data_IF_963400022817
#
_entry.id   IF_963400022817
#
_cell.length_a   1.000
_cell.length_b   1.000
_cell.length_c   1.000
_cell.angle_alpha   90.00
_cell.angle_beta   90.00
_cell.angle_gamma   90.00
#
_symmetry.space_group_name_H-M   'P 1'
#
loop_
_entity.id
_entity.type
_entity.pdbx_description
1 polymer ?
#
# COMPACT_ATOMS: atom_id res chain seq x y z
N UNK A 1 51.51 -41.14 -11.56
CA UNK A 1 50.26 -40.93 -11.20
C UNK A 1 49.91 -40.10 -10.43
N UNK A 2 49.45 -38.66 -11.32
CA UNK A 2 49.33 -36.87 -11.41
C UNK A 2 47.92 -36.54 -10.47
N UNK A 3 48.49 -36.44 -9.06
CA UNK A 3 47.22 -35.83 -8.57
C UNK A 3 46.82 -34.36 -8.70
N UNK A 4 45.76 -34.24 -9.57
CA UNK A 4 44.96 -32.77 -10.16
C UNK A 4 44.20 -32.57 -8.74
N UNK A 5 44.43 -31.53 -8.16
CA UNK A 5 43.60 -30.53 -7.22
C UNK A 5 42.96 -29.74 -7.79
N UNK A 6 41.51 -29.97 -7.63
CA UNK A 6 40.75 -29.35 -7.98
C UNK A 6 40.16 -28.23 -6.92
N UNK A 7 40.30 -27.21 -7.12
CA UNK A 7 40.64 -25.76 -6.47
C UNK A 7 38.69 -25.45 -6.80
N UNK A 8 37.60 -25.47 -5.96
CA UNK A 8 36.45 -25.18 -5.94
C UNK A 8 36.37 -23.40 -5.56
N UNK A 9 36.06 -22.51 -6.19
CA UNK A 9 36.53 -21.54 -6.21
C UNK A 9 35.17 -21.02 -6.21
N UNK A 10 34.37 -21.00 -4.90
CA UNK A 10 32.62 -20.52 -4.46
C UNK A 10 33.01 -19.11 -4.22
N UNK A 11 32.46 -18.38 -6.00
CA UNK A 11 32.59 -16.90 -6.11
C UNK A 11 31.13 -16.53 -5.08
N UNK A 12 31.63 -16.07 -3.46
CA UNK A 12 30.36 -15.40 -3.30
C UNK A 12 29.98 -14.03 -3.77
N UNK A 13 28.93 -13.80 -4.50
CA UNK A 13 28.52 -12.82 -4.79
C UNK A 13 27.89 -12.09 -3.40
N UNK A 14 28.63 -11.09 -2.92
CA UNK A 14 28.08 -9.81 -2.10
C UNK A 14 27.04 -9.28 -2.51
N UNK A 15 25.66 -9.26 -2.97
CA UNK A 15 24.63 -8.46 -3.33
C UNK A 15 25.03 -7.43 -2.21
N UNK A 16 25.64 -6.28 -2.18
CA UNK A 16 24.98 -5.26 -1.33
C UNK A 16 23.69 -5.00 -1.34
N UNK A 17 23.02 -4.95 -0.22
CA UNK A 17 21.55 -4.62 0.20
C UNK A 17 21.68 -2.92 0.53
N UNK A 18 21.56 -2.77 -0.70
CA UNK A 18 21.60 -0.96 -0.68
C UNK A 18 20.30 -0.75 -0.42
N UNK A 19 20.36 0.08 0.83
CA UNK A 19 18.71 0.69 1.23
C UNK A 19 18.12 1.27 0.24
N UNK A 20 17.27 1.43 -0.80
CA UNK A 20 16.43 2.13 -1.71
C UNK A 20 16.39 3.47 -1.10
N UNK A 21 17.25 4.36 -0.91
CA UNK A 21 16.46 5.54 -0.67
C UNK A 21 15.37 6.37 -1.94
N UNK A 22 14.35 5.82 -2.13
CA UNK A 22 13.50 6.24 -3.20
C UNK A 22 13.62 7.78 -2.82
N UNK A 23 14.50 8.13 -4.36
CA UNK A 23 13.47 9.96 -4.62
C UNK A 23 12.26 10.52 -4.45
N UNK A 24 11.80 11.07 -4.11
CA UNK A 24 10.67 11.98 -4.18
C UNK A 24 9.98 12.34 -5.38
N UNK A 25 8.68 12.05 -6.14
CA UNK A 25 8.63 11.95 -7.20
C UNK A 25 8.06 13.43 -6.82
N UNK A 26 8.22 14.47 -7.71
CA UNK A 26 8.06 15.90 -7.52
C UNK A 26 6.57 16.49 -8.65
N UNK A 27 6.37 15.84 -9.45
CA UNK A 27 5.41 16.31 -10.57
C UNK A 27 4.13 15.77 -10.53
N UNK A 28 3.21 16.38 -10.72
CA UNK A 28 1.68 15.71 -10.32
C UNK A 28 1.49 14.31 -11.91
N UNK A 29 2.06 14.60 -12.78
CA UNK A 29 2.14 14.05 -14.56
C UNK A 29 3.04 12.93 -14.10
N UNK A 30 3.82 12.74 -13.23
CA UNK A 30 4.85 11.66 -13.19
C UNK A 30 4.16 10.65 -11.95
N UNK A 31 2.85 11.09 -10.87
CA UNK A 31 2.65 10.45 -10.23
C UNK A 31 1.06 10.15 -10.99
N UNK A 32 0.83 10.50 -12.28
CA UNK A 32 -0.20 10.05 -12.61
C UNK A 32 0.15 8.91 -13.95
N UNK A 33 1.48 9.13 -14.25
CA UNK A 33 2.01 7.87 -14.96
C UNK A 33 1.96 6.64 -13.83
N UNK A 34 2.62 7.09 -13.04
CA UNK A 34 2.99 5.82 -12.12
C UNK A 34 1.46 5.00 -11.59
N UNK A 35 0.38 5.81 -11.23
CA UNK A 35 -0.55 5.07 -10.83
C UNK A 35 -1.17 4.46 -12.17
N UNK A 36 -0.59 4.98 -13.55
CA UNK A 36 -1.39 4.17 -14.61
C UNK A 36 -0.73 2.58 -14.76
N UNK A 37 0.84 2.77 -14.14
CA UNK A 37 1.50 1.44 -14.18
C UNK A 37 1.01 0.91 -13.27
N UNK A 38 0.83 0.94 -11.93
CA UNK A 38 -0.15 0.55 -10.77
C UNK A 38 -1.20 -0.24 -11.27
N UNK A 39 -2.36 0.39 -11.77
CA UNK A 39 -3.70 0.10 -12.59
C UNK A 39 -3.15 -1.53 -13.27
N UNK A 40 -2.86 -0.75 -14.18
CA UNK A 40 -1.56 -2.51 -15.33
C UNK A 40 -1.07 -3.35 -14.37
N UNK A 41 -0.65 -3.36 -13.61
CA UNK A 41 0.14 -4.61 -12.51
C UNK A 41 -1.02 -5.28 -11.72
N UNK A 42 -2.38 -4.09 -11.28
CA UNK A 42 -3.34 -4.59 -10.63
C UNK A 42 -3.38 -5.95 -11.61
N UNK A 43 -3.69 -5.16 -13.13
CA UNK A 43 -4.97 -6.13 -13.38
C UNK A 43 -4.22 -7.36 -13.93
N UNK A 44 -2.83 -7.82 -13.88
CA UNK A 44 -2.01 -8.60 -14.64
C UNK A 44 -1.43 -9.51 -13.31
N UNK A 45 -1.79 -9.20 -12.05
CA UNK A 45 -1.90 -9.60 -10.93
C UNK A 45 -1.66 -11.66 -10.77
N UNK A 46 -1.08 -12.03 -10.91
CA UNK A 46 -1.33 -13.60 -10.21
C UNK A 46 -1.83 -13.75 -8.85
N UNK A 47 -2.08 -12.75 -7.81
CA UNK A 47 -2.23 -12.58 -6.64
C UNK A 47 -3.99 -12.14 -6.67
N UNK A 48 -4.56 -11.60 -8.22
CA UNK A 48 -5.56 -10.97 -7.88
C UNK A 48 -7.23 -11.27 -7.55
N UNK A 49 -6.91 -12.24 -7.16
CA UNK A 49 -8.24 -13.56 -6.94
C UNK A 49 -8.27 -13.59 -5.99
N UNK A 50 -6.99 -13.19 -4.50
CA UNK A 50 -6.94 -13.17 -3.38
C UNK A 50 -7.74 -12.16 -2.68
N UNK A 51 -8.45 -12.78 -1.50
CA UNK A 51 -9.04 -11.33 -0.93
C UNK A 51 -8.54 -10.77 0.03
N UNK A 52 -8.22 -9.52 0.41
CA UNK A 52 -7.67 -8.65 1.18
C UNK A 52 -8.45 -9.00 2.33
N UNK A 53 -8.37 -9.39 3.56
CA UNK A 53 -9.26 -9.27 5.10
C UNK A 53 -8.40 -8.41 6.22
N UNK A 54 -9.18 -7.52 6.59
CA UNK A 54 -8.70 -6.89 7.68
C UNK A 54 -8.85 -8.11 9.15
N UNK A 55 -7.28 -8.53 9.49
CA UNK A 55 -7.22 -9.38 10.38
C UNK A 55 -7.38 -8.82 11.68
N UNK A 56 -7.07 -7.26 11.98
CA UNK A 56 -6.80 -6.65 13.30
C UNK A 56 -8.09 -6.54 14.58
N UNK A 57 -8.26 -5.96 15.50
CA UNK A 57 -8.84 -5.77 16.26
C UNK A 57 -10.26 -5.28 15.69
N UNK A 58 -11.50 -5.84 16.12
CA UNK A 58 -12.56 -4.58 15.63
C UNK A 58 -13.01 -3.08 16.36
N UNK A 59 -11.92 -3.74 17.20
CA UNK A 59 -11.82 -1.96 18.49
C UNK A 59 -10.80 -1.32 17.61
N UNK A 60 -10.58 -0.47 16.61
CA UNK A 60 -9.67 0.04 16.64
C UNK A 60 -9.64 1.69 16.64
N UNK A 61 -8.55 2.21 17.39
CA UNK A 61 -8.37 3.54 18.09
C UNK A 61 -7.70 4.51 17.29
N UNK A 62 -7.57 5.59 16.81
CA UNK A 62 -6.71 6.61 15.76
C UNK A 62 -7.01 7.73 16.24
N UNK A 63 -5.96 8.90 16.04
CA UNK A 63 -6.40 10.12 16.25
C UNK A 63 -6.80 10.27 14.49
N UNK A 64 -7.99 11.38 14.93
CA UNK A 64 -9.20 11.57 14.01
C UNK A 64 -8.46 13.09 13.55
N UNK A 65 -7.89 13.77 12.35
CA UNK A 65 -7.60 15.34 12.65
C UNK A 65 -8.40 16.05 11.76
N UNK A 66 -9.73 15.08 10.85
CA UNK A 66 -10.89 16.13 10.26
C UNK A 66 -11.86 15.08 10.11
N UNK A 67 -13.28 15.61 10.30
CA UNK A 67 -14.55 14.84 9.86
C UNK A 67 -15.50 15.70 9.08
N UNK A 68 -15.84 14.85 7.59
CA UNK A 68 -16.95 16.05 7.07
C UNK A 68 -18.46 14.89 7.00
N UNK A 69 -19.56 15.78 7.08
CA UNK A 69 -20.92 14.59 6.91
C UNK A 69 -21.28 15.79 5.66
N UNK A 70 -21.68 14.61 4.66
CA UNK A 70 -22.21 15.30 3.86
C UNK A 70 -23.87 15.59 3.82
N UNK A 71 -24.27 16.70 3.51
CA UNK A 71 -25.19 17.19 3.70
C UNK A 71 -26.21 17.12 3.07
N UNK A 72 -27.43 17.43 2.37
CA UNK A 72 -28.35 17.56 3.96
C UNK A 72 -28.76 16.30 4.11
N UNK A 73 -28.97 16.11 5.61
CA UNK A 73 -29.24 14.85 6.36
C UNK A 73 -31.06 14.71 5.49
N UNK A 74 -30.43 13.04 5.37
CA UNK A 74 -32.19 12.34 4.90
C UNK A 74 -31.47 12.24 3.37
N UNK A 75 -30.59 12.81 2.91
CA UNK A 75 -30.42 13.09 1.44
C UNK A 75 -29.00 11.68 0.76
N UNK A 76 -28.15 12.32 1.82
CA UNK A 76 -27.09 11.56 2.05
C UNK A 76 -26.41 11.27 3.37
N UNK A 77 -25.91 10.31 4.12
CA UNK A 77 -25.33 9.72 5.07
C UNK A 77 -24.17 8.95 5.29
N UNK A 78 -23.48 9.86 3.84
CA UNK A 78 -22.07 9.68 3.77
C UNK A 78 -21.40 10.52 4.77
N UNK A 79 -20.46 9.70 5.30
CA UNK A 79 -19.12 10.82 6.15
C UNK A 79 -17.34 10.07 5.90
N UNK A 80 -16.84 11.12 6.07
CA UNK A 80 -15.52 10.86 5.61
C UNK A 80 -14.73 11.62 6.86
N UNK A 81 -13.86 10.57 7.37
CA UNK A 81 -13.32 10.90 8.02
C UNK A 81 -11.24 10.54 8.00
N UNK A 82 -10.99 11.66 7.94
CA UNK A 82 -8.68 11.87 7.49
C UNK A 82 -8.65 11.35 9.36
N UNK A 83 -7.50 10.61 9.26
CA UNK A 83 -6.60 9.94 10.10
C UNK A 83 -5.42 10.30 10.48
N UNK A 84 -4.84 10.16 11.26
CA UNK A 84 -3.49 11.11 11.33
C UNK A 84 -2.42 10.49 10.75
N UNK A 85 -2.76 8.99 10.88
CA UNK A 85 -1.91 7.99 10.25
C UNK A 85 -2.61 7.10 9.10
N UNK A 86 -3.75 6.90 9.04
CA UNK A 86 -4.55 5.45 8.76
C UNK A 86 -5.42 6.30 7.30
N UNK A 87 -4.83 7.27 6.56
CA UNK A 87 -5.46 7.62 5.23
C UNK A 87 -7.05 8.44 5.39
N UNK A 88 -7.61 8.12 4.72
CA UNK A 88 -9.17 8.52 5.13
C UNK A 88 -10.29 7.65 5.03
N UNK A 89 -11.09 7.40 5.69
CA UNK A 89 -11.89 6.41 5.82
C UNK A 89 -13.71 6.64 5.25
N UNK A 90 -13.97 6.17 5.34
CA UNK A 90 -15.86 6.51 4.39
C UNK A 90 -16.77 5.68 4.86
N UNK A 91 -17.92 6.13 5.75
CA UNK A 91 -19.06 5.42 5.75
C UNK A 91 -20.12 5.79 5.07
N UNK A 92 -20.79 5.03 4.68
CA UNK A 92 -21.91 5.24 3.69
C UNK A 92 -23.58 5.07 4.86
N UNK A 93 -23.06 5.19 5.75
CA UNK A 93 -24.38 4.24 6.75
C UNK A 93 -24.29 4.99 8.17
N UNK A 94 -24.34 6.61 8.29
CA UNK A 94 -24.14 6.85 9.72
C UNK A 94 -23.16 6.85 10.22
N UNK A 95 -21.96 5.97 10.01
CA UNK A 95 -20.84 5.59 10.84
C UNK A 95 -20.74 4.50 11.85
N UNK A 96 -21.70 3.66 11.14
CA UNK A 96 -22.10 2.40 11.51
C UNK A 96 -20.62 1.42 11.12
N UNK A 97 -20.61 1.75 9.79
CA UNK A 97 -19.47 0.86 9.49
C UNK A 97 -18.29 1.81 8.36
N UNK A 98 -17.11 1.46 8.13
CA UNK A 98 -16.07 2.33 7.48
C UNK A 98 -15.52 1.36 5.81
#
# INVERSE_FOLDING_TARGET
MKRKSAAIAVLISTLSVQSQVKAPVLTGAEKLNMYVSHEQMREVSAYGDLHWQYLGPVNISGRCTDVEAVGPKGKSYTIWVASASSGVWKSVNEGVTF
#
